data_IF_309563878164
#
_entry.id   IF_309563878164
#
_cell.length_a   1.000
_cell.length_b   1.000
_cell.length_c   1.000
_cell.angle_alpha   90.00
_cell.angle_beta   90.00
_cell.angle_gamma   90.00
#
_symmetry.space_group_name_H-M   'P 1'
#
loop_
_entity.id
_entity.type
_entity.pdbx_description
1 polymer ?
#
# COMPACT_ATOMS: atom_id res chain seq x y z
N UNK A 1 -4.46 -13.03 0.72
CA UNK A 1 -4.08 -13.98 1.79
C UNK A 1 -3.21 -15.43 1.58
N UNK A 2 -3.96 -16.01 0.46
CA UNK A 2 -3.14 -17.68 0.49
C UNK A 2 -1.67 -17.36 -0.28
N UNK A 3 -1.81 -16.28 -0.99
CA UNK A 3 -0.58 -16.28 -2.27
C UNK A 3 0.42 -15.82 -1.50
N UNK A 4 0.20 -14.70 0.19
CA UNK A 4 1.04 -14.07 0.95
C UNK A 4 1.98 -15.15 2.09
N UNK A 5 0.94 -15.90 2.06
CA UNK A 5 1.25 -17.01 3.20
C UNK A 5 2.26 -18.14 2.34
N UNK A 6 1.96 -18.15 1.25
CA UNK A 6 3.31 -18.91 0.73
C UNK A 6 4.11 -18.33 0.37
N UNK A 7 4.54 -16.83 0.09
CA UNK A 7 5.62 -16.26 0.45
C UNK A 7 6.24 -16.03 1.18
N UNK A 8 5.55 -16.06 2.41
CA UNK A 8 5.54 -15.80 3.77
C UNK A 8 6.84 -17.43 4.62
N UNK A 9 5.91 -18.50 4.17
CA UNK A 9 6.56 -19.68 4.14
C UNK A 9 7.93 -19.56 3.10
N UNK A 10 8.12 -19.57 2.22
CA UNK A 10 8.96 -19.46 1.17
C UNK A 10 10.25 -18.71 1.92
N UNK A 11 10.03 -17.12 2.57
CA UNK A 11 10.61 -16.17 3.12
C UNK A 11 11.26 -16.49 4.33
N UNK A 12 10.71 -17.56 4.95
CA UNK A 12 11.06 -18.15 6.63
C UNK A 12 12.39 -19.21 6.08
N UNK A 13 12.20 -20.14 5.01
CA UNK A 13 13.33 -20.95 4.18
C UNK A 13 14.34 -20.55 4.19
N UNK A 14 14.32 -19.89 2.85
CA UNK A 14 15.40 -18.94 2.19
C UNK A 14 16.39 -18.10 2.83
N UNK A 15 15.36 -17.18 3.80
CA UNK A 15 15.80 -16.33 4.99
C UNK A 15 15.89 -14.72 3.98
N UNK A 16 16.76 -14.06 4.91
CA UNK A 16 16.05 -12.10 4.65
C UNK A 16 16.27 -11.78 3.10
N UNK A 17 17.24 -12.51 2.80
CA UNK A 17 17.69 -11.80 1.15
C UNK A 17 16.49 -12.14 0.03
N UNK A 18 15.64 -13.03 0.04
CA UNK A 18 14.40 -13.68 -0.27
C UNK A 18 13.82 -12.45 -0.35
N UNK A 19 13.15 -11.93 1.00
CA UNK A 19 12.32 -10.80 1.23
C UNK A 19 12.48 -9.44 0.86
N UNK A 20 14.25 -9.08 0.90
CA UNK A 20 14.65 -7.95 0.33
C UNK A 20 14.06 -7.81 -1.13
N UNK A 21 14.49 -8.67 -1.72
CA UNK A 21 14.67 -9.02 -2.91
C UNK A 21 13.13 -8.93 -3.44
N UNK A 22 12.13 -10.02 -3.38
CA UNK A 22 11.05 -9.90 -3.04
C UNK A 22 9.79 -8.64 -3.10
N UNK A 23 10.29 -7.91 -2.04
CA UNK A 23 9.55 -6.58 -1.84
C UNK A 23 10.21 -5.13 -2.21
N UNK A 24 11.41 -5.23 -3.12
CA UNK A 24 12.10 -4.65 -3.35
C UNK A 24 10.92 -4.40 -5.21
N UNK A 25 11.00 -5.81 -5.48
CA UNK A 25 10.18 -6.47 -6.75
C UNK A 25 9.30 -5.95 -6.74
N UNK A 26 8.38 -6.21 -5.69
CA UNK A 26 7.04 -5.29 -5.29
C UNK A 26 6.76 -4.27 -5.28
N UNK A 27 7.46 -3.45 -4.82
CA UNK A 27 7.49 -1.91 -5.34
C UNK A 27 7.73 -1.37 -6.19
N UNK A 28 8.79 -1.76 -6.81
CA UNK A 28 9.20 -1.22 -8.50
C UNK A 28 7.99 -2.10 -9.97
N UNK A 29 7.77 -2.84 -9.30
CA UNK A 29 6.20 -3.27 -9.68
C UNK A 29 5.49 -2.45 -10.04
N UNK A 30 4.61 -1.94 -8.63
CA UNK A 30 3.49 -1.13 -8.09
C UNK A 30 4.08 0.71 -8.34
N UNK A 31 5.17 0.96 -8.68
CA UNK A 31 5.64 1.89 -8.79
C UNK A 31 5.38 1.91 -10.61
N UNK A 32 5.39 1.01 -11.27
CA UNK A 32 5.68 1.14 -12.67
C UNK A 32 4.02 1.09 -13.15
N UNK A 33 3.37 0.13 -12.53
CA UNK A 33 1.78 -0.15 -12.66
C UNK A 33 0.66 1.57 -12.03
N UNK A 34 1.56 2.44 -11.27
CA UNK A 34 0.97 3.59 -11.35
C UNK A 34 1.34 4.13 -11.88
N UNK A 35 2.65 4.15 -12.20
CA UNK A 35 3.48 5.27 -13.51
C UNK A 35 2.44 5.34 -15.06
N UNK A 36 2.18 3.59 -15.14
CA UNK A 36 1.42 3.60 -16.42
C UNK A 36 0.03 3.92 -16.75
N UNK A 37 -1.06 4.02 -14.99
CA UNK A 37 -1.71 4.31 -14.93
C UNK A 37 -2.08 6.05 -15.34
N UNK A 38 -1.28 6.61 -14.70
CA UNK A 38 -0.67 8.15 -15.32
C UNK A 38 -0.92 8.53 -16.46
N UNK A 39 0.18 7.95 -17.13
CA UNK A 39 0.08 7.65 -18.23
C UNK A 39 -1.31 7.42 -19.72
N UNK A 40 -1.92 6.58 -18.81
CA UNK A 40 -3.17 6.41 -19.63
C UNK A 40 -4.41 6.93 -19.50
N UNK A 41 -4.04 7.71 -18.50
CA UNK A 41 -5.51 8.73 -18.11
C UNK A 41 -6.51 8.80 -19.28
N UNK A 42 -6.07 8.91 -20.13
CA UNK A 42 -6.43 9.46 -21.92
C UNK A 42 -7.14 8.02 -22.54
N UNK A 43 -6.90 6.60 -21.71
CA UNK A 43 -7.51 5.59 -22.33
C UNK A 43 -8.12 4.65 -21.22
N UNK A 44 -9.24 4.60 -21.16
CA UNK A 44 -10.70 3.86 -20.34
C UNK A 44 -10.18 2.30 -20.45
N UNK A 45 -8.97 2.09 -20.06
CA UNK A 45 -8.43 0.66 -19.24
C UNK A 45 -7.99 0.57 -18.19
N UNK A 46 -9.33 -0.45 -17.48
CA UNK A 46 -9.73 -0.89 -16.32
C UNK A 46 -8.67 -1.44 -15.75
N UNK A 47 -7.94 -2.50 -16.39
CA UNK A 47 -6.56 -3.38 -16.05
C UNK A 47 -5.50 -2.82 -15.38
N UNK A 48 -4.85 -1.85 -15.69
CA UNK A 48 -3.57 -0.97 -14.65
C UNK A 48 -4.30 -0.94 -12.94
N UNK A 49 -5.53 -0.06 -13.27
CA UNK A 49 -5.76 -0.07 -11.47
C UNK A 49 -5.92 -1.07 -10.79
N UNK A 50 -6.40 -2.35 -11.02
CA UNK A 50 -6.72 -3.64 -10.83
C UNK A 50 -4.83 -4.27 -10.19
N UNK A 51 -3.83 -3.68 -11.08
CA UNK A 51 -2.85 -4.62 -10.87
C UNK A 51 -2.16 -3.72 -9.60
N UNK A 52 -2.31 -2.58 -9.51
CA UNK A 52 -1.70 -1.39 -8.46
C UNK A 52 -2.14 -1.85 -6.84
N UNK A 53 -3.74 -2.33 -7.29
CA UNK A 53 -4.28 -2.13 -6.01
C UNK A 53 -4.60 -3.93 -5.11
N UNK A 54 -3.93 -4.76 -6.33
CA UNK A 54 -3.90 -6.27 -5.84
C UNK A 54 -2.54 -6.38 -4.89
N UNK A 55 -1.27 -5.42 -5.51
CA UNK A 55 0.01 -5.82 -5.23
C UNK A 55 -0.09 -4.93 -3.92
N UNK A 56 -1.21 -4.18 -3.31
CA UNK A 56 -0.92 -3.38 -2.33
C UNK A 56 -1.85 -4.04 -1.28
N UNK A 57 -2.45 -4.86 -1.95
CA UNK A 57 -3.56 -6.15 -0.56
C UNK A 57 -2.40 -7.41 -0.37
N UNK A 58 -1.64 -7.13 -1.55
CA UNK A 58 -0.32 -8.70 -0.98
C UNK A 58 0.74 -7.57 -0.41
N UNK A 59 1.00 -6.36 -0.11
CA UNK A 59 2.10 -5.59 0.54
C UNK A 59 1.30 -5.66 1.61
N UNK A 60 -0.09 -4.95 2.42
CA UNK A 60 -0.86 -5.59 3.59
C UNK A 60 -0.81 -6.57 4.10
N UNK A 61 -0.90 -7.95 3.53
CA UNK A 61 -0.42 -8.74 3.76
C UNK A 61 0.63 -9.19 4.65
N UNK A 62 2.13 -9.33 3.68
CA UNK A 62 3.19 -9.53 3.66
C UNK A 62 3.79 -8.61 5.13
N UNK A 63 2.85 -7.65 5.30
CA UNK A 63 3.36 -6.88 6.81
C UNK A 63 2.95 -7.31 7.93
N UNK A 64 1.19 -8.05 7.76
CA UNK A 64 0.84 -9.10 8.57
C UNK A 64 1.91 -10.18 8.98
N UNK A 65 2.35 -10.54 8.08
CA UNK A 65 3.48 -11.88 8.59
C UNK A 65 4.57 -11.17 8.34
N UNK A 66 4.95 -10.33 9.22
CA UNK A 66 6.12 -9.70 9.44
C UNK A 66 7.42 -10.05 8.36
N UNK A 67 7.42 -10.07 7.39
CA UNK A 67 7.91 -10.45 6.45
C UNK A 67 8.12 -8.85 5.66
N UNK A 68 7.83 -7.77 5.91
CA UNK A 68 7.63 -6.35 5.55
C UNK A 68 7.49 -5.86 6.87
N UNK A 69 8.39 -4.52 6.71
CA UNK A 69 8.21 -3.44 8.69
C UNK A 69 7.47 -2.76 8.14
N UNK A 70 6.65 -1.95 8.91
CA UNK A 70 6.02 -0.94 9.24
C UNK A 70 5.55 -0.27 8.74
N UNK A 71 7.27 0.36 8.68
CA UNK A 71 7.66 1.84 7.69
C UNK A 71 7.48 1.92 6.22
N UNK A 72 7.64 1.02 5.72
CA UNK A 72 7.15 0.26 4.30
C UNK A 72 5.92 0.84 4.12
N UNK A 73 4.70 -0.28 4.65
CA UNK A 73 3.36 0.42 4.99
C UNK A 73 3.02 1.81 4.85
N UNK A 74 4.05 2.71 5.89
CA UNK A 74 3.51 3.89 6.14
C UNK A 74 3.59 4.90 5.06
N UNK A 75 4.82 4.66 4.83
CA UNK A 75 5.34 5.56 3.76
C UNK A 75 4.57 5.13 2.40
N UNK A 76 4.10 3.99 1.80
CA UNK A 76 2.86 3.63 0.83
C UNK A 76 1.28 4.55 1.25
N UNK A 77 1.55 4.36 2.41
CA UNK A 77 0.34 5.14 2.68
C UNK A 77 0.29 6.76 2.49
N UNK A 78 1.61 7.66 3.24
CA UNK A 78 1.70 8.57 2.59
C UNK A 78 1.71 9.22 1.55
N UNK A 79 2.37 8.45 0.36
CA UNK A 79 2.04 8.91 -0.77
C UNK A 79 1.20 8.45 -1.59
N UNK A 80 0.02 7.59 -1.50
CA UNK A 80 -1.11 8.07 -1.77
C UNK A 80 -1.73 9.20 -1.25
N UNK A 81 -1.75 9.41 0.32
CA UNK A 81 -1.82 11.03 0.67
C UNK A 81 -1.59 11.73 -0.14
N UNK A 82 -0.44 11.61 -0.24
CA UNK A 82 0.40 12.83 -1.24
C UNK A 82 -0.50 13.30 -2.39
N UNK A 83 -1.25 12.41 -3.08
CA UNK A 83 -1.91 12.23 -4.47
C UNK A 83 -3.15 12.68 -4.26
N UNK A 84 -4.11 11.97 -3.83
CA UNK A 84 -5.26 11.82 -3.34
C UNK A 84 -6.04 11.74 -4.06
N UNK A 85 -5.89 10.57 -5.44
CA UNK A 85 -6.93 10.21 -6.32
C UNK A 85 -8.02 9.14 -5.86
N UNK A 86 -9.10 9.36 -6.76
CA UNK A 86 -9.67 7.98 -6.56
C UNK A 86 -9.77 6.86 -6.10
N UNK A 87 -8.27 6.13 -6.72
CA UNK A 87 -7.70 4.97 -6.71
C UNK A 87 -6.81 5.09 -5.27
N UNK A 88 -6.22 6.12 -4.89
CA UNK A 88 -5.56 6.02 -3.74
C UNK A 88 -6.10 6.19 -2.37
N UNK A 89 -7.27 6.40 -2.67
CA UNK A 89 -8.85 6.54 -1.44
C UNK A 89 -8.95 5.21 -1.63
N UNK A 90 -9.31 4.28 -2.51
CA UNK A 90 -9.68 3.16 -2.39
C UNK A 90 -9.20 2.29 -1.97
N UNK A 91 -7.26 2.41 -2.21
CA UNK A 91 -5.95 1.70 -1.69
C UNK A 91 -5.64 2.01 -0.13
N UNK A 92 -5.79 3.25 -0.01
CA UNK A 92 -5.48 3.57 1.37
C UNK A 92 -6.85 2.71 2.58
N UNK A 93 -7.72 2.40 1.97
CA UNK A 93 -9.29 1.96 2.84
C UNK A 93 -9.43 0.91 2.78
N UNK A 94 -8.09 -0.17 1.74
CA UNK A 94 -7.94 -1.43 2.00
C UNK A 94 -7.22 -1.86 2.74
N UNK A 95 -6.18 -1.32 2.79
CA UNK A 95 -4.89 -1.52 3.73
C UNK A 95 -5.32 -1.22 5.53
N UNK A 96 -6.15 -0.31 5.90
CA UNK A 96 -6.76 0.02 7.29
C UNK A 96 -7.91 -1.04 7.16
N UNK A 97 -8.23 -1.71 6.40
CA UNK A 97 -9.31 -2.89 6.59
C UNK A 97 -8.52 -3.93 6.91
N UNK A 98 -7.84 -4.19 6.44
CA UNK A 98 -6.26 -5.68 5.91
C UNK A 98 -5.28 -5.61 7.20
N UNK A 99 -4.79 -4.36 7.97
CA UNK A 99 -3.73 -4.10 8.68
C UNK A 99 -3.53 -2.84 9.26
N UNK A 100 -4.75 -2.37 9.55
CA UNK A 100 -4.85 -1.21 10.06
C UNK A 100 -4.61 -1.07 11.78
N UNK A 101 -5.10 -2.89 11.98
CA UNK A 101 -5.04 -3.08 13.96
C UNK A 101 -3.78 -3.59 13.90
N UNK A 102 -2.72 -3.88 13.43
CA UNK A 102 -1.47 -3.79 13.74
C UNK A 102 -0.71 -2.66 13.58
N UNK A 103 -0.94 -1.67 12.42
CA UNK A 103 -0.47 -0.26 12.85
C UNK A 103 -0.51 0.14 13.71
N UNK A 104 -1.78 -0.05 14.13
CA UNK A 104 -1.99 1.18 15.69
C UNK A 104 -1.32 0.10 16.68
N UNK A 105 -0.57 -0.72 16.80
CA UNK A 105 -0.06 -1.22 17.73
C UNK A 105 1.50 -1.23 17.35
N UNK A 106 1.79 -0.98 16.93
CA UNK A 106 3.61 -0.64 15.84
C UNK A 106 3.59 0.54 15.93
N UNK A 107 2.52 1.69 15.28
CA UNK A 107 2.96 3.42 15.87
C UNK A 107 1.14 3.77 15.84
N UNK A 108 0.79 3.76 17.06
CA UNK A 108 -0.13 4.81 16.91
C UNK A 108 -0.34 6.08 16.62
N UNK A 109 0.94 7.05 16.59
CA UNK A 109 1.25 8.16 16.33
C UNK A 109 1.43 8.37 14.94
N UNK A 110 1.77 7.36 13.98
CA UNK A 110 1.93 6.95 12.48
C UNK A 110 0.85 7.53 12.44
N UNK A 111 -0.30 6.39 12.38
CA UNK A 111 -2.19 6.58 12.53
C UNK A 111 -2.52 7.66 12.93
N UNK A 112 -2.34 8.40 13.78
CA UNK A 112 -3.01 9.73 13.87
C UNK A 112 -2.66 11.05 12.99
N UNK A 113 -1.39 10.50 12.87
CA UNK A 113 -1.12 11.68 11.89
C UNK A 113 -1.51 11.45 10.27
N UNK A 114 -1.25 10.40 10.06
CA UNK A 114 -2.04 9.35 8.53
C UNK A 114 -3.77 9.88 8.66
N UNK A 115 -4.19 9.89 9.79
CA UNK A 115 -6.42 10.20 10.15
C UNK A 115 -6.07 11.88 9.83
N UNK A 116 -5.00 12.65 10.30
CA UNK A 116 -5.17 13.96 10.21
C UNK A 116 -4.54 14.68 9.31
N UNK A 117 -4.11 13.90 8.26
CA UNK A 117 -3.81 14.43 6.94
C UNK A 117 -4.44 13.94 6.19
N UNK A 118 -5.34 12.90 6.01
CA UNK A 118 -6.61 12.89 5.41
C UNK A 118 -7.46 13.78 5.62
N UNK A 119 -7.65 13.83 7.03
CA UNK A 119 -8.93 15.29 7.55
C UNK A 119 -8.49 16.61 6.71
N UNK A 120 -7.26 16.91 6.89
CA UNK A 120 -6.81 18.25 6.48
C UNK A 120 -7.19 18.37 5.23
N UNK A 121 -6.84 17.30 4.14
CA UNK A 121 -6.55 17.38 3.19
C UNK A 121 -8.28 17.26 1.76
N UNK A 122 -8.80 16.40 3.05
CA UNK A 122 -10.63 16.55 2.70
C UNK A 122 -11.39 18.04 3.17
N UNK A 123 -11.39 18.78 4.14
CA UNK A 123 -11.71 19.76 4.42
C UNK A 123 -11.04 20.86 3.24
N UNK A 124 -9.88 21.22 2.51
CA UNK A 124 -9.37 21.61 1.69
C UNK A 124 -9.96 21.70 0.51
N UNK A 125 -10.34 20.27 -0.02
CA UNK A 125 -11.43 19.96 -1.06
C UNK A 125 -12.68 20.56 -1.03
N UNK A 126 -13.19 20.91 0.06
CA UNK A 126 -14.58 20.99 0.20
C UNK A 126 -14.76 22.60 0.19
N UNK A 127 -13.39 23.80 0.58
CA UNK A 127 -14.07 25.11 -0.03
C UNK A 127 -14.47 24.91 -1.15
N UNK A 128 -16.06 25.60 -1.14
CA UNK A 128 -16.47 26.04 -2.66
C UNK A 128 -15.25 26.86 -3.86
#
# INVERSE_FOLDING_TARGET
>A
MTYSALISCIFNLTGIEFGAHFTQTAIELYIKSMNELKASAASTKELPSKQATNLMTLLSHLYNFSVVGAPLVYDLVRGCLARMQEIDVEIVLKILRTCGSQMRGDDPRALKDIVALVHEKSVLNNDP
#
